data_IF_825564743726
#
_entry.id   IF_825564743726
#
_cell.length_a   1.000
_cell.length_b   1.000
_cell.length_c   1.000
_cell.angle_alpha   90.00
_cell.angle_beta   90.00
_cell.angle_gamma   90.00
#
_symmetry.space_group_name_H-M   'P 1'
#
loop_
_entity.id
_entity.type
_entity.pdbx_description
1 polymer ?
#
# COMPACT_ATOMS: atom_id res chain seq x y z
N UNK A 1 31.42 -8.06 20.05
CA UNK A 1 30.60 -8.28 19.45
C UNK A 1 30.21 -7.38 18.48
N UNK A 2 30.24 -7.04 18.01
CA UNK A 2 29.55 -5.24 17.35
C UNK A 2 28.69 -5.80 16.69
N UNK A 3 27.53 -5.65 16.18
CA UNK A 3 26.18 -5.46 15.08
C UNK A 3 25.80 -4.20 15.00
N UNK A 4 25.78 -3.93 13.76
CA UNK A 4 25.05 -2.95 12.93
C UNK A 4 23.57 -3.13 12.68
N UNK A 5 22.60 -2.58 13.25
CA UNK A 5 21.27 -2.71 13.68
C UNK A 5 20.80 -1.12 12.87
N UNK A 6 20.02 -1.63 11.45
CA UNK A 6 19.58 -0.98 10.87
C UNK A 6 17.75 -0.84 10.92
N UNK A 7 17.44 -0.08 11.69
CA UNK A 7 15.68 -0.23 12.09
C UNK A 7 15.24 0.75 10.53
N UNK A 8 14.48 0.19 10.15
CA UNK A 8 13.42 0.81 9.33
C UNK A 8 12.18 0.55 9.64
N UNK A 9 11.79 1.84 10.17
CA UNK A 9 10.29 1.71 11.17
C UNK A 9 9.24 1.15 10.21
N UNK A 10 8.83 1.40 9.10
CA UNK A 10 8.02 0.81 8.25
C UNK A 10 7.47 -0.85 7.96
N UNK A 11 8.92 -1.13 7.98
CA UNK A 11 8.63 -2.48 8.55
C UNK A 11 8.46 -3.55 9.47
N UNK A 12 8.45 -2.84 10.52
CA UNK A 12 7.75 -3.40 12.31
C UNK A 12 6.64 -3.10 11.96
N UNK A 13 5.76 -2.19 10.71
CA UNK A 13 4.22 -1.89 11.21
C UNK A 13 3.82 -2.27 9.64
N UNK A 14 4.22 -3.30 9.09
CA UNK A 14 4.03 -3.70 7.34
C UNK A 14 2.33 -4.54 7.45
N UNK A 15 2.23 -5.39 8.84
CA UNK A 15 0.72 -6.20 9.01
C UNK A 15 -0.58 -5.99 8.04
N UNK A 16 -0.76 -4.72 7.77
CA UNK A 16 -2.02 -4.90 7.23
C UNK A 16 -1.64 -4.17 5.89
N UNK A 17 -0.30 -3.81 5.33
CA UNK A 17 -0.32 -3.65 3.73
C UNK A 17 0.44 -5.06 3.18
N UNK A 18 1.11 -5.86 3.52
CA UNK A 18 1.22 -7.35 3.28
C UNK A 18 0.23 -7.93 3.31
N UNK A 19 -0.74 -7.76 4.09
CA UNK A 19 -2.02 -8.63 3.92
C UNK A 19 -2.71 -8.97 2.57
N UNK A 20 -2.86 -9.97 1.89
CA UNK A 20 -2.98 -10.22 0.81
C UNK A 20 -4.61 -10.94 0.61
N UNK A 21 -5.17 -10.20 0.06
CA UNK A 21 -6.79 -10.45 -0.31
C UNK A 21 -6.54 -10.93 -1.36
N UNK A 22 -6.73 -12.15 -2.29
CA UNK A 22 -6.82 -12.78 -3.54
C UNK A 22 -7.78 -12.37 -4.44
N UNK A 23 -9.38 -12.48 -3.67
CA UNK A 23 -10.04 -12.21 -3.93
C UNK A 23 -10.52 -11.09 -4.84
N UNK A 24 -9.89 -9.99 -4.46
CA UNK A 24 -10.03 -8.57 -4.47
C UNK A 24 -8.69 -8.04 -5.05
N UNK A 25 -7.72 -9.00 -5.49
CA UNK A 25 -6.44 -8.64 -6.50
C UNK A 25 -6.77 -8.44 -8.04
N UNK A 26 -7.37 -9.28 -8.50
CA UNK A 26 -7.75 -9.14 -9.81
C UNK A 26 -8.20 -7.94 -10.43
N UNK A 27 -9.83 -7.42 -9.82
CA UNK A 27 -10.22 -6.55 -9.82
C UNK A 27 -9.72 -5.28 -9.79
N UNK A 28 -8.86 -4.74 -8.63
CA UNK A 28 -7.89 -4.14 -7.96
C UNK A 28 -6.85 -3.55 -8.96
N UNK A 29 -6.06 -4.57 -9.57
CA UNK A 29 -4.77 -4.28 -10.26
C UNK A 29 -5.22 -4.61 -11.55
N UNK A 30 -6.34 -4.68 -12.19
CA UNK A 30 -7.12 -4.15 -13.68
C UNK A 30 -7.51 -2.62 -13.30
N UNK A 31 -8.03 -2.48 -12.56
CA UNK A 31 -8.36 -0.50 -11.98
C UNK A 31 -7.35 0.43 -11.87
N UNK A 32 -5.67 -0.46 -11.26
CA UNK A 32 -4.30 0.27 -11.26
C UNK A 32 -4.07 0.07 -12.52
N UNK A 33 -4.25 -0.49 -13.50
CA UNK A 33 -3.92 -0.52 -14.70
C UNK A 33 -4.20 0.54 -15.63
N UNK A 34 -5.28 0.59 -15.23
CA UNK A 34 -6.64 1.47 -16.38
C UNK A 34 -6.13 3.15 -16.04
N UNK A 35 -5.90 3.09 -14.38
CA UNK A 35 -5.33 4.71 -13.87
C UNK A 35 -3.93 5.01 -14.35
N UNK A 36 -3.32 3.72 -14.77
CA UNK A 36 -1.96 4.05 -14.89
C UNK A 36 -1.97 5.01 -16.01
N UNK A 37 -3.17 4.21 -17.12
CA UNK A 37 -3.35 4.41 -18.23
C UNK A 37 -3.48 6.14 -18.78
N UNK A 38 -3.96 6.40 -17.23
CA UNK A 38 -4.33 8.11 -17.12
C UNK A 38 -5.70 8.22 -17.16
N UNK A 39 -6.61 7.05 -17.05
CA UNK A 39 -7.81 6.96 -16.98
C UNK A 39 -8.48 7.81 -15.59
N UNK A 40 -9.83 8.54 -16.04
CA UNK A 40 -10.39 8.93 -14.43
C UNK A 40 -11.33 8.28 -14.15
N UNK A 41 -11.23 8.10 -12.65
CA UNK A 41 -12.04 6.92 -12.11
C UNK A 41 -13.80 6.64 -12.22
N UNK A 42 -14.37 7.87 -13.03
CA UNK A 42 -15.47 7.55 -13.37
C UNK A 42 -15.36 7.17 -15.08
N UNK A 43 -14.84 6.96 -15.62
CA UNK A 43 -14.11 6.41 -16.73
C UNK A 43 -14.09 4.57 -16.69
N UNK A 44 -13.40 4.78 -15.21
CA UNK A 44 -12.71 3.44 -14.94
C UNK A 44 -13.62 2.36 -14.48
N UNK A 45 -14.96 3.21 -13.67
CA UNK A 45 -16.00 2.60 -13.38
C UNK A 45 -17.00 1.86 -13.99
N UNK A 46 -17.27 2.84 -15.58
CA UNK A 46 -18.22 1.94 -16.43
C UNK A 46 -17.86 1.18 -17.58
N UNK A 47 -16.24 1.23 -17.43
CA UNK A 47 -15.44 0.24 -18.33
C UNK A 47 -15.89 -1.45 -17.35
N UNK A 48 -15.43 -1.03 -16.20
CA UNK A 48 -15.54 -2.01 -15.01
C UNK A 48 -16.82 -3.02 -15.07
N UNK A 49 -18.13 -1.82 -15.12
CA UNK A 49 -19.33 -2.56 -15.20
C UNK A 49 -19.75 -2.81 -16.87
N UNK A 50 -19.06 -2.63 -17.61
CA UNK A 50 -19.70 -2.95 -18.71
C UNK A 50 -18.95 -4.00 -19.11
N UNK A 51 -17.91 -4.45 -18.21
CA UNK A 51 -17.00 -5.64 -18.79
C UNK A 51 -17.53 -6.40 -17.89
N UNK A 52 -18.48 -6.61 -17.21
CA UNK A 52 -18.59 -7.77 -15.85
C UNK A 52 -17.98 -7.67 -14.35
N UNK A 53 -17.35 -6.82 -14.55
CA UNK A 53 -16.94 -6.57 -12.74
C UNK A 53 -17.98 -6.31 -11.86
N UNK A 54 -17.44 -7.06 -10.47
CA UNK A 54 -18.37 -6.54 -9.72
C UNK A 54 -17.70 -5.18 -8.73
N UNK A 55 -18.61 -4.41 -9.24
CA UNK A 55 -18.18 -3.00 -8.58
C UNK A 55 -19.30 -2.28 -8.00
N UNK A 56 -18.84 -1.35 -7.14
CA UNK A 56 -19.92 -1.18 -6.43
C UNK A 56 -20.95 0.04 -7.24
N UNK A 57 -22.27 0.52 -6.58
CA UNK A 57 -22.97 1.09 -7.37
C UNK A 57 -22.27 2.10 -7.56
N UNK A 58 -21.43 2.62 -6.56
CA UNK A 58 -21.03 3.95 -6.95
C UNK A 58 -19.75 4.19 -7.68
N UNK A 59 -19.01 5.75 -8.25
CA UNK A 59 -17.85 5.57 -9.24
C UNK A 59 -16.96 5.74 -7.57
N UNK A 60 -17.05 6.39 -6.99
CA UNK A 60 -16.78 6.82 -5.48
C UNK A 60 -15.77 5.64 -5.12
N UNK A 61 -16.21 4.73 -4.97
CA UNK A 61 -15.58 3.35 -4.29
C UNK A 61 -14.31 2.73 -5.37
N UNK A 62 -14.25 3.48 -6.40
CA UNK A 62 -13.21 3.20 -7.46
C UNK A 62 -11.59 4.23 -6.78
N UNK A 63 -12.18 5.46 -7.28
CA UNK A 63 -11.24 6.48 -6.61
C UNK A 63 -10.67 6.11 -4.85
N UNK A 64 -11.58 5.81 -4.05
CA UNK A 64 -11.05 5.56 -2.73
C UNK A 64 -9.89 3.87 -3.09
N UNK A 65 -10.16 3.10 -3.98
CA UNK A 65 -9.56 2.07 -4.12
C UNK A 65 -7.98 2.76 -4.64
N UNK A 66 -7.91 3.71 -5.40
CA UNK A 66 -6.66 4.39 -6.18
C UNK A 66 -5.80 4.98 -5.28
N UNK A 67 -6.96 6.08 -4.07
CA UNK A 67 -6.20 6.28 -2.66
C UNK A 67 -5.64 5.98 -2.18
N UNK A 68 -6.28 4.16 -1.76
CA UNK A 68 -5.37 3.42 -0.76
C UNK A 68 -4.55 2.90 -1.23
N UNK A 69 -4.34 2.81 -2.62
CA UNK A 69 -3.03 2.05 -3.41
C UNK A 69 -2.20 3.11 -3.70
N UNK A 70 -2.30 4.64 -3.85
CA UNK A 70 -1.14 5.30 -3.62
C UNK A 70 -0.74 5.73 -2.73
N UNK A 71 -1.81 5.66 -1.40
CA UNK A 71 -0.83 5.60 0.29
C UNK A 71 0.06 4.61 0.58
N UNK A 72 -0.17 3.29 0.06
CA UNK A 72 0.21 1.87 0.23
C UNK A 72 1.46 2.35 -0.99
N UNK A 73 2.09 2.32 -1.58
CA UNK A 73 3.10 2.50 -2.77
C UNK A 73 3.53 3.93 -2.15
N UNK A 74 3.05 4.58 -1.55
CA UNK A 74 3.95 5.73 -0.60
C UNK A 74 4.77 5.04 0.07
N UNK A 75 4.34 4.30 1.01
CA UNK A 75 4.44 4.11 2.20
C UNK A 75 5.68 2.92 2.32
N UNK A 76 5.21 1.47 1.02
CA UNK A 76 6.30 0.34 0.84
C UNK A 76 7.43 1.07 0.40
N UNK A 77 7.25 2.31 -0.71
CA UNK A 77 8.41 2.62 -1.54
C UNK A 77 8.90 4.04 -1.02
N UNK A 78 9.31 3.94 0.60
CA UNK A 78 9.68 5.03 1.31
C UNK A 78 11.43 5.06 0.87
N UNK A 79 11.78 6.23 0.87
CA UNK A 79 13.06 6.09 0.89
C UNK A 79 13.93 5.74 2.24
N UNK A 80 14.88 4.65 2.49
CA UNK A 80 15.55 4.44 3.95
C UNK A 80 16.37 5.41 3.96
N UNK A 81 15.63 6.34 5.01
CA UNK A 81 16.70 7.72 5.23
C UNK A 81 17.34 6.81 6.63
N UNK A 82 19.17 6.98 6.04
CA UNK A 82 20.02 5.68 7.16
C UNK A 82 20.45 7.94 8.24
N UNK A 83 19.03 8.72 8.59
CA UNK A 83 19.91 9.49 9.69
C UNK A 83 20.42 8.37 10.80
N UNK A 84 21.56 8.54 10.77
CA UNK A 84 22.49 8.50 12.03
C UNK A 84 21.62 8.29 13.08
N UNK A 85 21.45 6.72 13.56
CA UNK A 85 20.65 6.78 14.53
C UNK A 85 21.84 7.21 15.61
N UNK A 86 21.61 7.93 16.69
CA UNK A 86 22.80 8.54 17.33
C UNK A 86 22.91 8.05 18.50
N UNK A 87 21.62 7.51 19.16
CA UNK A 87 21.87 7.45 20.24
C UNK A 87 20.45 6.32 20.50
N UNK A 88 20.48 4.91 20.76
CA UNK A 88 19.04 4.29 21.55
C UNK A 88 19.42 3.85 22.58
N UNK A 89 19.07 3.77 23.65
CA UNK A 89 19.49 2.79 24.58
C UNK A 89 18.59 1.81 25.07
N UNK A 90 19.45 0.77 25.08
CA UNK A 90 18.59 -0.58 25.48
C UNK A 90 18.96 -1.20 26.74
N UNK A 91 17.55 -1.33 27.99
CA UNK A 91 17.50 -1.60 28.84
C UNK A 91 16.84 -2.98 29.07
N UNK A 92 17.59 -4.01 29.34
CA UNK A 92 16.90 -5.68 29.63
C UNK A 92 16.17 -5.45 30.79
N UNK A 93 15.20 -5.94 30.61
CA UNK A 93 15.03 -5.82 32.55
C UNK A 93 14.80 -7.83 32.30
N UNK A 94 15.68 -7.60 33.54
CA UNK A 94 16.01 -8.48 34.48
C UNK A 94 15.16 -9.59 34.87
N UNK A 95 14.45 -10.80 34.44
CA UNK A 95 13.61 -11.57 35.67
C UNK A 95 14.32 -11.79 37.02
#
# INVERSE_FOLDING_TARGET
>A
LTFKFVVVSHQFSTTPYLYHFPKQKLRNNKIWELYNEGWGFTKIHRYMKENGYQVSKYPSSIGNIIKCRIRREKILNQPTTVDRFVDFRLEMMRD
#
